data_IF_961665315237
#
_entry.id   IF_961665315237
#
_cell.length_a   1.000
_cell.length_b   1.000
_cell.length_c   1.000
_cell.angle_alpha   90.00
_cell.angle_beta   90.00
_cell.angle_gamma   90.00
#
_symmetry.space_group_name_H-M   'P 1'
#
loop_
_entity.id
_entity.type
_entity.pdbx_description
1 polymer ?
#
# COMPACT_ATOMS: atom_id res chain seq x y z
N UNK A 1 1.43 -46.91 -41.04
CA UNK A 1 -0.42 -46.73 -41.94
C UNK A 1 -1.06 -46.66 -40.42
N UNK A 2 -1.94 -46.15 -39.88
CA UNK A 2 -2.63 -45.40 -39.03
C UNK A 2 -3.14 -46.62 -37.94
N UNK A 3 -3.20 -46.35 -36.69
CA UNK A 3 -4.37 -47.05 -36.18
C UNK A 3 -5.33 -46.02 -35.11
N UNK A 4 -6.19 -46.29 -35.54
CA UNK A 4 -7.03 -45.05 -34.60
C UNK A 4 -7.67 -45.03 -32.99
N UNK A 5 -7.84 -43.57 -32.66
CA UNK A 5 -8.26 -42.91 -31.75
C UNK A 5 -10.24 -43.39 -31.96
N UNK A 6 -10.73 -43.25 -30.62
CA UNK A 6 -12.08 -42.78 -30.94
C UNK A 6 -12.11 -42.54 -29.13
N UNK A 7 -12.33 -40.73 -29.48
CA UNK A 7 -13.17 -40.21 -28.13
C UNK A 7 -14.29 -40.57 -27.92
N UNK A 8 -14.92 -40.08 -26.61
CA UNK A 8 -16.63 -40.18 -26.43
C UNK A 8 -16.59 -39.32 -25.40
N UNK A 9 -17.18 -38.14 -25.16
CA UNK A 9 -18.24 -37.51 -24.34
C UNK A 9 -19.03 -36.86 -24.81
N UNK A 10 -20.32 -36.23 -23.80
CA UNK A 10 -20.66 -37.12 -22.72
C UNK A 10 -22.41 -36.80 -22.52
N UNK A 11 -22.53 -37.31 -21.80
CA UNK A 11 -23.85 -37.28 -21.45
C UNK A 11 -24.62 -37.28 -20.01
N UNK A 12 -25.34 -36.22 -19.69
CA UNK A 12 -25.77 -35.57 -18.93
C UNK A 12 -26.90 -36.37 -18.29
N UNK A 13 -27.16 -36.33 -16.63
CA UNK A 13 -27.98 -36.84 -16.30
C UNK A 13 -28.70 -36.44 -14.59
N UNK A 14 -29.72 -35.60 -14.60
CA UNK A 14 -30.62 -34.95 -13.98
C UNK A 14 -31.13 -35.79 -13.32
N UNK A 15 -31.05 -36.37 -11.94
CA UNK A 15 -32.32 -37.00 -10.90
C UNK A 15 -32.66 -36.50 -9.74
N UNK A 16 -33.51 -36.08 -9.60
CA UNK A 16 -34.40 -35.50 -8.18
C UNK A 16 -34.91 -36.06 -7.31
N UNK A 17 -35.19 -36.21 -5.73
CA UNK A 17 -36.52 -36.50 -5.02
C UNK A 17 -35.12 -36.58 -3.44
N UNK A 18 -35.68 -35.83 -2.72
CA UNK A 18 -37.09 -35.44 -1.95
C UNK A 18 -37.07 -36.89 -0.78
N UNK A 19 -36.81 -36.84 0.65
CA UNK A 19 -37.25 -35.98 1.38
C UNK A 19 -37.50 -36.99 2.71
N UNK A 20 -36.99 -36.71 4.20
CA UNK A 20 -37.90 -36.71 5.06
C UNK A 20 -37.55 -36.26 6.61
N UNK A 21 -37.99 -35.60 7.06
CA UNK A 21 -37.78 -34.89 8.41
C UNK A 21 -38.86 -35.02 9.40
N UNK A 22 -38.36 -34.85 10.95
CA UNK A 22 -39.21 -34.95 12.05
C UNK A 22 -38.24 -34.25 13.25
N UNK A 23 -38.61 -33.50 13.81
CA UNK A 23 -39.61 -32.72 14.41
C UNK A 23 -39.30 -31.84 15.72
N UNK A 24 -39.53 -30.88 15.66
CA UNK A 24 -40.15 -29.69 16.86
C UNK A 24 -40.37 -28.56 16.79
N UNK A 25 -41.25 -27.57 16.28
CA UNK A 25 -42.60 -26.88 17.15
C UNK A 25 -42.02 -25.99 17.67
N UNK A 26 -43.02 -24.66 17.50
CA UNK A 26 -44.23 -24.21 16.77
C UNK A 26 -44.46 -22.83 17.67
N UNK A 27 -44.76 -21.62 16.47
CA UNK A 27 -45.84 -20.60 17.04
C UNK A 27 -45.87 -19.72 15.79
N UNK A 28 -46.41 -19.95 14.85
CA UNK A 28 -47.61 -18.90 14.53
C UNK A 28 -47.66 -17.35 13.97
N UNK A 29 -47.16 -16.61 13.35
CA UNK A 29 -48.52 -17.04 11.70
C UNK A 29 -49.36 -15.75 11.49
N UNK A 30 -49.32 -14.98 10.95
CA UNK A 30 -49.97 -14.71 9.85
C UNK A 30 -49.46 -13.48 8.57
N UNK A 31 -49.60 -14.18 7.51
CA UNK A 31 -48.44 -13.09 6.19
C UNK A 31 -50.03 -12.67 5.79
N UNK A 32 -50.15 -11.49 4.71
CA UNK A 32 -50.64 -11.33 3.96
C UNK A 32 -49.86 -10.16 2.94
N UNK A 33 -49.11 -10.85 1.61
CA UNK A 33 -48.38 -10.05 0.58
C UNK A 33 -49.25 -9.76 -0.40
N UNK A 34 -49.28 -8.59 -1.40
CA UNK A 34 -49.74 -8.00 -2.39
C UNK A 34 -48.86 -7.33 -3.28
N UNK A 35 -48.06 -7.24 -3.88
CA UNK A 35 -48.15 -6.43 -5.34
C UNK A 35 -48.94 -6.75 -6.50
N UNK A 36 -48.96 -6.29 -7.12
CA UNK A 36 -48.65 -4.86 -8.06
C UNK A 36 -49.86 -4.73 -8.59
N UNK A 37 -49.59 -3.00 -9.42
CA UNK A 37 -50.23 -2.54 -10.46
C UNK A 37 -49.93 -1.23 -10.56
N UNK A 38 -48.96 -0.94 -11.56
CA UNK A 38 -48.99 0.53 -12.56
C UNK A 38 -50.34 0.68 -13.05
N UNK A 39 -50.98 2.09 -12.87
CA UNK A 39 -50.86 3.03 -14.29
C UNK A 39 -51.79 4.21 -13.77
N UNK A 40 -51.66 5.51 -14.61
CA UNK A 40 -52.44 6.92 -14.31
C UNK A 40 -52.49 7.92 -13.20
N UNK A 41 -51.26 8.17 -13.41
CA UNK A 41 -50.91 10.00 -13.67
C UNK A 41 -51.47 10.96 -11.88
N UNK A 42 -50.35 10.27 -10.90
CA UNK A 42 -50.36 11.80 -9.97
C UNK A 42 -49.31 10.99 -9.17
N UNK A 43 -48.61 12.39 -9.26
CA UNK A 43 -46.98 12.63 -8.40
C UNK A 43 -47.66 12.89 -6.82
N UNK A 44 -47.61 12.32 -5.98
CA UNK A 44 -47.68 12.63 -4.80
C UNK A 44 -46.16 12.68 -3.84
N UNK A 45 -46.57 13.96 -3.83
CA UNK A 45 -45.15 14.78 -3.46
C UNK A 45 -45.68 14.49 -1.47
N UNK A 46 -44.50 13.86 -1.13
CA UNK A 46 -44.59 13.68 0.50
C UNK A 46 -43.67 14.81 0.91
N UNK A 47 -44.40 15.88 1.75
CA UNK A 47 -44.01 17.34 2.10
C UNK A 47 -43.76 16.28 3.85
N UNK A 48 -42.97 16.01 4.47
CA UNK A 48 -42.55 15.60 5.76
C UNK A 48 -42.40 16.90 6.50
N UNK A 49 -43.33 17.85 6.98
CA UNK A 49 -43.30 18.74 8.12
C UNK A 49 -43.12 18.04 8.60
N UNK A 50 -41.68 18.55 9.91
CA UNK A 50 -41.99 18.36 11.31
C UNK A 50 -42.48 19.31 12.19
N UNK A 51 -43.65 18.78 13.23
CA UNK A 51 -44.39 19.04 14.51
C UNK A 51 -43.21 19.12 15.56
N UNK A 52 -42.89 20.02 15.86
CA UNK A 52 -42.60 20.29 17.49
C UNK A 52 -43.53 19.69 18.64
N UNK A 53 -42.66 18.80 19.95
CA UNK A 53 -43.63 17.98 20.92
C UNK A 53 -44.31 18.95 21.33
N UNK A 54 -45.33 18.92 21.78
CA UNK A 54 -46.20 19.17 22.90
C UNK A 54 -47.56 19.74 22.80
N UNK A 55 -48.38 18.19 22.53
CA UNK A 55 -49.91 18.07 22.74
C UNK A 55 -50.46 16.82 23.26
N UNK A 56 -51.00 16.83 24.38
CA UNK A 56 -51.91 15.81 24.94
C UNK A 56 -52.94 15.98 24.48
N UNK A 57 -53.50 13.98 24.40
CA UNK A 57 -54.61 13.74 24.16
C UNK A 57 -55.85 14.06 24.95
N UNK A 58 -57.04 14.54 24.14
CA UNK A 58 -58.72 14.05 24.59
C UNK A 58 -59.40 13.85 23.98
N UNK A 59 -59.72 12.67 24.40
CA UNK A 59 -60.49 11.53 23.65
C UNK A 59 -61.87 12.24 24.14
N UNK A 60 -62.71 12.21 22.69
CA UNK A 60 -64.45 12.42 23.12
C UNK A 60 -64.68 11.91 21.53
N UNK A 61 -65.50 10.63 21.48
CA UNK A 61 -65.84 9.65 21.37
C UNK A 61 -66.79 10.22 20.10
N UNK A 62 -66.94 9.31 19.05
CA UNK A 62 -68.60 9.62 18.35
C UNK A 62 -69.94 9.59 18.38
N UNK A 63 -70.59 10.24 17.80
CA UNK A 63 -72.08 9.78 17.45
C UNK A 63 -72.77 10.49 16.45
N UNK A 64 -72.80 9.19 15.81
CA UNK A 64 -73.66 9.16 13.96
C UNK A 64 -74.71 10.30 14.29
N UNK A 65 -75.35 10.97 13.38
CA UNK A 65 -76.62 10.52 13.02
C UNK A 65 -77.13 11.37 11.68
N UNK A 66 -77.85 11.13 10.80
CA UNK A 66 -78.53 10.95 9.24
C UNK A 66 -78.59 12.19 8.96
N UNK A 67 -78.60 12.70 7.39
CA UNK A 67 -79.59 12.77 7.06
C UNK A 67 -79.41 14.29 5.73
N UNK A 68 -79.16 13.85 4.63
CA UNK A 68 -79.32 14.80 3.60
C UNK A 68 -80.20 16.02 3.41
N UNK A 69 -79.11 16.99 3.03
CA UNK A 69 -80.16 18.19 2.53
C UNK A 69 -79.57 19.19 1.56
N UNK A 70 -79.08 19.41 0.51
CA UNK A 70 -78.76 20.18 -0.62
C UNK A 70 -79.64 21.83 -0.14
N UNK A 71 -79.22 22.69 -0.20
CA UNK A 71 -79.12 23.98 -1.29
C UNK A 71 -79.04 25.41 -0.40
N UNK A 72 -78.15 26.04 -0.69
CA UNK A 72 -78.32 27.62 -1.06
C UNK A 72 -77.10 28.50 -0.47
N UNK A 73 -75.94 28.47 -1.15
CA UNK A 73 -75.49 30.10 -0.78
C UNK A 73 -76.25 30.95 -0.24
N UNK A 74 -75.97 31.73 0.74
CA UNK A 74 -76.35 33.28 0.75
C UNK A 74 -74.91 32.92 2.03
N UNK A 75 -74.13 34.74 0.97
CA UNK A 75 -72.99 35.32 1.32
C UNK A 75 -73.49 36.49 2.40
N UNK A 76 -73.46 35.74 3.91
CA UNK A 76 -73.26 36.68 4.77
C UNK A 76 -72.01 36.75 5.12
N UNK A 77 -71.40 38.06 4.82
CA UNK A 77 -70.07 38.98 5.68
C UNK A 77 -70.78 39.00 7.22
N UNK A 78 -69.91 38.16 7.91
CA UNK A 78 -69.90 38.84 9.27
C UNK A 78 -68.65 39.26 9.21
N UNK A 79 -68.09 40.41 9.41
CA UNK A 79 -67.11 41.32 9.92
C UNK A 79 -66.71 41.38 11.18
N UNK A 80 -65.70 40.46 11.74
CA UNK A 80 -65.47 40.48 13.00
C UNK A 80 -64.27 40.94 13.00
N UNK A 81 -64.24 42.06 13.19
CA UNK A 81 -62.40 42.74 13.68
C UNK A 81 -61.85 42.45 14.40
N UNK A 82 -60.81 41.54 14.10
CA UNK A 82 -59.37 41.00 14.88
C UNK A 82 -59.38 42.60 16.22
N UNK A 83 -59.30 41.77 17.52
CA UNK A 83 -59.02 42.89 18.63
C UNK A 83 -57.83 42.50 18.81
N UNK A 84 -56.68 43.39 18.44
CA UNK A 84 -54.68 42.64 18.46
C UNK A 84 -54.91 42.88 19.70
N UNK A 85 -54.46 42.03 21.06
CA UNK A 85 -54.18 42.47 22.15
C UNK A 85 -52.77 43.43 22.27
N UNK A 86 -52.63 44.11 23.16
CA UNK A 86 -51.58 45.14 23.25
C UNK A 86 -50.11 44.18 24.05
N UNK A 87 -48.85 44.52 23.55
CA UNK A 87 -47.52 43.76 24.03
C UNK A 87 -47.67 44.58 25.80
N UNK A 88 -47.51 43.78 26.93
CA UNK A 88 -47.20 44.16 28.57
C UNK A 88 -45.83 44.44 28.19
N UNK A 89 -45.50 45.10 28.73
CA UNK A 89 -43.83 45.89 28.95
C UNK A 89 -43.27 44.96 29.67
N UNK A 90 -42.39 44.03 29.02
CA UNK A 90 -41.37 43.46 29.76
C UNK A 90 -40.50 44.12 30.53
N UNK A 91 -40.45 42.87 31.99
CA UNK A 91 -39.13 43.42 32.79
C UNK A 91 -37.64 43.73 32.50
N UNK A 92 -37.28 45.32 32.57
CA UNK A 92 -35.53 44.62 32.50
C UNK A 92 -34.82 43.94 33.33
N UNK A 93 -34.05 43.80 33.08
CA UNK A 93 -33.07 42.57 33.60
C UNK A 93 -32.27 43.59 34.32
N UNK A 94 -32.19 43.71 35.65
CA UNK A 94 -30.91 44.21 36.29
C UNK A 94 -29.55 44.01 36.17
N UNK A 95 -28.63 44.64 35.99
CA UNK A 95 -27.34 44.31 35.36
C UNK A 95 -26.61 43.29 36.71
N UNK A 96 -26.36 42.60 36.49
CA UNK A 96 -25.24 41.62 37.34
C UNK A 96 -24.18 41.64 37.71
N UNK A 97 -23.35 41.90 38.84
CA UNK A 97 -21.68 42.52 38.83
C UNK A 97 -21.03 41.25 37.81
N UNK A 98 -20.21 41.95 37.24
CA UNK A 98 -19.04 41.11 36.77
C UNK A 98 -18.08 40.70 37.36
N UNK A 99 -18.04 39.51 37.24
CA UNK A 99 -16.69 39.21 38.44
C UNK A 99 -15.51 39.77 38.10
N UNK A 100 -14.69 40.25 39.15
CA UNK A 100 -13.24 40.65 38.90
C UNK A 100 -12.43 39.94 38.35
N UNK A 101 -11.38 40.04 37.56
CA UNK A 101 -10.54 39.19 37.00
C UNK A 101 -9.74 38.82 38.11
N UNK A 102 -9.72 37.76 38.50
CA UNK A 102 -8.66 37.20 39.40
C UNK A 102 -7.52 37.25 38.36
N UNK A 103 -5.99 37.27 39.24
CA UNK A 103 -4.76 37.38 38.53
C UNK A 103 -4.31 36.06 38.09
N UNK A 104 -4.33 36.01 37.03
CA UNK A 104 -3.64 34.98 36.01
C UNK A 104 -2.06 34.62 36.41
N UNK A 105 -1.84 33.36 36.98
CA UNK A 105 -0.44 32.88 37.10
C UNK A 105 0.46 32.97 36.22
N UNK A 106 1.64 33.99 36.98
CA UNK A 106 2.10 34.67 35.50
C UNK A 106 3.04 32.93 35.13
N UNK A 107 3.41 32.40 33.63
CA UNK A 107 3.70 31.11 33.07
C UNK A 107 5.07 31.01 33.86
N UNK A 108 5.50 29.88 34.70
CA UNK A 108 7.10 29.50 34.97
C UNK A 108 7.74 29.60 34.00
N UNK A 109 8.44 30.04 33.14
CA UNK A 109 9.32 29.26 32.27
C UNK A 109 9.58 28.33 31.97
N UNK A 110 9.46 27.64 31.28
CA UNK A 110 8.95 26.00 30.28
C UNK A 110 10.78 25.76 30.65
N UNK A 111 11.65 24.50 31.24
CA UNK A 111 12.65 24.78 31.08
C UNK A 111 13.01 24.40 29.40
N UNK A 112 13.99 25.46 28.70
CA UNK A 112 14.58 24.96 27.68
C UNK A 112 14.78 23.73 27.43
N UNK A 113 14.26 22.73 26.61
CA UNK A 113 14.76 21.36 26.35
C UNK A 113 16.61 21.52 26.04
N UNK A 114 17.01 20.88 26.80
CA UNK A 114 18.11 20.27 27.27
C UNK A 114 18.80 19.67 25.64
N UNK A 115 19.70 20.45 25.01
CA UNK A 115 19.54 19.64 23.42
C UNK A 115 20.38 18.37 23.57
N UNK A 116 19.04 17.52 23.34
CA UNK A 116 19.37 16.23 22.97
C UNK A 116 20.80 15.49 22.51
N UNK A 117 21.87 15.06 23.20
CA UNK A 117 23.17 14.68 22.95
C UNK A 117 23.01 14.27 21.48
N UNK A 118 23.19 14.83 20.05
CA UNK A 118 23.67 14.48 19.25
C UNK A 118 24.07 13.01 19.09
N UNK A 119 23.46 12.32 19.12
CA UNK A 119 24.35 10.62 18.73
C UNK A 119 25.88 10.84 18.28
N UNK A 120 26.85 10.34 18.77
CA UNK A 120 28.06 10.65 18.25
C UNK A 120 27.78 9.95 16.92
N UNK A 121 28.42 10.60 15.54
CA UNK A 121 28.89 10.36 14.43
C UNK A 121 29.12 8.92 14.40
N UNK A 122 28.04 7.72 14.45
CA UNK A 122 28.35 6.27 13.81
C UNK A 122 28.69 6.29 12.72
N UNK A 123 30.00 6.05 12.47
CA UNK A 123 30.62 5.69 11.39
C UNK A 123 29.20 4.59 10.38
N UNK A 124 28.58 5.34 9.87
CA UNK A 124 27.57 4.77 9.32
C UNK A 124 27.45 3.49 8.33
N UNK A 125 27.02 2.71 9.37
CA UNK A 125 26.73 1.10 8.67
C UNK A 125 26.60 0.85 6.68
N UNK A 126 26.42 1.95 5.84
CA UNK A 126 26.27 2.40 4.91
C UNK A 126 26.96 1.40 3.93
N UNK A 127 27.25 1.64 2.65
CA UNK A 127 27.30 0.80 1.56
C UNK A 127 28.18 -0.64 2.19
N UNK A 128 27.62 -1.54 0.91
CA UNK A 128 28.03 -3.11 1.25
C UNK A 128 29.91 -3.54 1.37
N UNK A 129 29.80 -4.35 1.98
CA UNK A 129 31.05 -4.94 2.18
C UNK A 129 32.32 -5.84 1.47
N UNK A 130 31.42 -6.46 0.65
CA UNK A 130 31.57 -7.15 -0.22
C UNK A 130 31.02 -6.95 -0.99
N UNK A 131 31.19 -7.05 -2.34
CA UNK A 131 30.00 -6.85 -4.04
C UNK A 131 29.43 -8.31 -3.96
N UNK A 132 29.81 -9.34 -3.05
CA UNK A 132 29.04 -10.84 -3.31
C UNK A 132 29.80 -12.01 -2.77
N UNK A 133 29.36 -12.97 -3.06
CA UNK A 133 28.07 -13.58 -4.11
C UNK A 133 27.14 -12.79 -3.53
N UNK A 134 25.67 -12.62 -4.45
CA UNK A 134 24.71 -12.05 -3.77
C UNK A 134 23.42 -13.12 -4.49
N UNK A 135 22.10 -13.58 -4.01
CA UNK A 135 21.03 -14.07 -4.17
C UNK A 135 19.81 -13.10 -4.15
N UNK A 136 18.75 -13.04 -4.86
CA UNK A 136 17.49 -12.75 -4.30
C UNK A 136 16.99 -14.21 -4.10
N UNK A 137 15.70 -14.56 -3.52
CA UNK A 137 15.07 -15.57 -2.83
C UNK A 137 13.57 -15.51 -2.17
N UNK A 138 12.37 -15.64 -2.97
CA UNK A 138 11.13 -14.90 -2.16
C UNK A 138 10.19 -16.17 -2.36
N UNK A 139 11.04 -16.99 -2.02
CA UNK A 139 10.13 -18.08 -1.59
C UNK A 139 10.78 -18.52 0.41
N UNK A 140 9.87 -19.23 0.81
CA UNK A 140 10.05 -20.11 2.51
C UNK A 140 11.37 -20.36 2.78
N UNK A 141 11.90 -20.08 4.01
CA UNK A 141 13.13 -21.05 4.66
C UNK A 141 12.61 -22.48 4.42
N UNK A 142 11.64 -22.55 5.35
CA UNK A 142 11.00 -24.12 4.91
C UNK A 142 11.49 -25.21 3.53
N UNK A 143 11.38 -24.42 2.51
CA UNK A 143 11.86 -24.95 0.75
C UNK A 143 13.05 -24.94 0.69
N UNK A 144 13.68 -24.25 1.24
CA UNK A 144 15.73 -23.57 0.92
C UNK A 144 16.41 -24.56 2.27
N UNK A 145 17.58 -24.65 1.81
CA UNK A 145 18.60 -25.20 2.70
C UNK A 145 19.33 -24.06 3.03
N UNK A 146 18.92 -23.44 4.40
CA UNK A 146 19.31 -22.35 5.45
C UNK A 146 20.50 -22.24 5.55
N UNK A 147 21.50 -23.39 5.81
CA UNK A 147 22.51 -23.23 6.03
C UNK A 147 23.57 -22.95 4.91
N UNK A 148 23.23 -24.12 3.90
CA UNK A 148 23.62 -23.81 2.77
C UNK A 148 23.84 -22.08 1.98
N UNK A 149 22.47 -21.34 2.12
CA UNK A 149 21.93 -20.28 1.72
C UNK A 149 22.92 -19.07 2.53
N UNK A 150 23.26 -19.33 3.64
CA UNK A 150 23.92 -18.58 4.47
C UNK A 150 25.35 -18.65 4.27
N UNK A 151 25.63 -19.58 4.26
CA UNK A 151 27.25 -19.94 3.95
C UNK A 151 27.60 -19.81 2.32
N UNK A 152 26.50 -19.90 1.38
CA UNK A 152 27.28 -19.70 -0.17
C UNK A 152 27.41 -17.78 -0.30
N UNK A 153 26.23 -17.12 -0.16
CA UNK A 153 26.01 -15.85 -0.26
C UNK A 153 26.65 -14.42 0.61
N UNK A 154 27.34 -14.16 0.54
CA UNK A 154 27.11 -12.11 1.19
C UNK A 154 26.29 -11.24 1.46
N UNK A 155 25.33 -11.35 0.18
CA UNK A 155 24.23 -10.62 0.20
C UNK A 155 23.20 -11.53 -0.22
N UNK A 156 21.48 -11.18 0.91
CA UNK A 156 20.75 -11.88 0.43
C UNK A 156 19.66 -10.57 0.32
N UNK A 157 18.49 -10.85 -0.83
CA UNK A 157 17.44 -10.46 -1.27
C UNK A 157 16.19 -11.11 -0.68
N UNK A 158 15.38 -11.06 0.04
CA UNK A 158 14.40 -11.98 0.89
C UNK A 158 13.50 -11.65 0.99
N UNK A 159 12.38 -12.14 1.00
CA UNK A 159 10.90 -11.40 1.46
C UNK A 159 10.73 -11.94 2.76
N UNK A 160 11.06 -10.87 3.38
CA UNK A 160 11.18 -10.96 4.66
C UNK A 160 9.58 -10.42 5.50
N UNK A 161 8.49 -10.45 4.71
CA UNK A 161 7.11 -10.14 5.00
C UNK A 161 6.52 -10.90 6.33
N UNK A 162 6.50 -10.00 7.61
CA UNK A 162 5.90 -10.76 8.45
C UNK A 162 5.24 -11.59 8.79
N UNK A 163 3.60 -10.74 7.86
CA UNK A 163 2.95 -11.76 7.86
C UNK A 163 2.67 -12.55 7.06
N UNK A 164 3.27 -12.94 6.02
CA UNK A 164 3.69 -14.40 5.50
C UNK A 164 4.45 -15.28 5.91
N UNK A 165 5.15 -15.21 7.01
CA UNK A 165 6.12 -15.86 7.85
C UNK A 165 6.57 -16.75 6.93
N UNK A 166 7.30 -16.17 5.78
CA UNK A 166 8.41 -17.11 4.54
C UNK A 166 9.73 -16.96 5.34
N UNK A 167 9.57 -15.99 6.47
CA UNK A 167 11.49 -16.29 7.66
C UNK A 167 10.95 -15.70 8.84
N UNK A 168 11.35 -16.38 9.83
CA UNK A 168 11.53 -16.17 11.32
C UNK A 168 12.98 -14.70 11.72
N UNK A 169 12.40 -14.36 12.58
CA UNK A 169 13.90 -13.15 13.00
C UNK A 169 14.92 -14.28 13.43
N UNK A 170 14.94 -15.41 13.93
CA UNK A 170 15.70 -16.45 14.04
C UNK A 170 16.42 -16.80 13.33
N UNK A 171 15.66 -17.27 11.78
CA UNK A 171 16.18 -17.75 10.30
C UNK A 171 16.88 -16.48 9.91
N UNK A 172 16.25 -15.36 9.94
CA UNK A 172 17.16 -14.15 9.70
C UNK A 172 18.61 -13.70 10.05
N UNK A 173 18.52 -14.31 11.29
CA UNK A 173 19.88 -14.34 12.19
C UNK A 173 20.56 -15.16 11.45
N UNK A 174 20.25 -16.57 11.10
CA UNK A 174 21.14 -17.46 10.75
C UNK A 174 21.79 -16.85 9.49
N UNK A 175 20.59 -16.85 8.55
CA UNK A 175 21.26 -16.06 7.58
C UNK A 175 21.95 -14.64 6.93
N UNK A 176 22.17 -13.67 8.25
CA UNK A 176 22.85 -12.65 8.44
C UNK A 176 24.09 -13.83 8.92
N UNK A 177 24.55 -14.88 9.05
CA UNK A 177 25.97 -15.98 9.71
C UNK A 177 27.16 -14.96 10.07
N UNK A 178 26.52 -14.54 11.71
CA UNK A 178 27.30 -13.62 12.62
C UNK A 178 27.60 -12.30 11.81
N UNK A 179 27.22 -11.43 11.03
CA UNK A 179 26.99 -10.32 10.60
C UNK A 179 28.07 -10.37 9.01
N UNK A 180 28.39 -11.40 8.71
CA UNK A 180 29.03 -11.73 7.48
C UNK A 180 28.28 -11.33 6.11
N UNK A 181 26.86 -11.52 6.44
CA UNK A 181 26.41 -11.63 5.32
C UNK A 181 25.25 -10.28 5.27
N UNK A 182 24.80 -9.81 4.81
CA UNK A 182 23.91 -8.82 4.38
C UNK A 182 22.56 -9.29 4.26
N UNK A 183 21.34 -9.32 4.44
CA UNK A 183 20.25 -9.33 4.29
C UNK A 183 18.97 -8.43 4.46
N UNK A 184 18.75 -8.44 3.10
CA UNK A 184 17.77 -7.17 2.03
C UNK A 184 16.18 -7.63 2.46
N UNK A 185 14.95 -7.10 3.15
CA UNK A 185 14.11 -7.06 2.62
C UNK A 185 13.79 -6.84 1.19
N UNK A 186 13.30 -7.63 0.31
CA UNK A 186 12.13 -7.36 -0.54
C UNK A 186 11.20 -6.05 -0.38
N UNK A 187 11.05 -5.01 -0.85
CA UNK A 187 9.50 -3.99 -0.87
C UNK A 187 9.22 -3.65 -2.05
N UNK A 188 8.04 -3.80 -2.82
CA UNK A 188 7.94 -3.45 -3.31
C UNK A 188 7.02 -2.05 -3.04
N UNK A 189 7.87 -0.93 -3.54
CA UNK A 189 7.39 0.79 -3.45
C UNK A 189 6.31 1.19 -4.80
N UNK A 190 6.81 1.15 -5.83
CA UNK A 190 5.74 1.41 -7.19
C UNK A 190 4.54 1.00 -7.09
N UNK A 191 4.14 -0.38 -6.75
CA UNK A 191 2.79 -0.92 -6.86
C UNK A 191 2.63 -1.74 -5.52
N UNK A 192 1.45 -1.55 -4.95
CA UNK A 192 0.37 -2.73 -4.07
C UNK A 192 0.64 -4.10 -4.59
N UNK A 193 1.18 -4.99 -3.63
CA UNK A 193 0.44 -6.85 -4.21
C UNK A 193 -0.84 -7.35 -2.82
N UNK A 194 -1.89 -7.24 -3.64
CA UNK A 194 -3.02 -7.71 -2.69
C UNK A 194 -3.21 -8.47 -1.63
N UNK A 195 -2.06 -9.43 -1.94
CA UNK A 195 -1.73 -10.94 -1.31
C UNK A 195 -1.02 -10.46 -0.18
N UNK A 196 -0.44 -9.41 0.19
CA UNK A 196 0.33 -9.22 1.52
C UNK A 196 -0.17 -8.33 2.38
N UNK A 197 -0.17 -8.80 3.70
CA UNK A 197 -0.64 -8.02 4.72
C UNK A 197 -1.06 -7.18 5.16
N UNK A 198 0.32 -6.34 5.21
CA UNK A 198 0.78 -5.23 5.43
C UNK A 198 -0.14 -3.71 4.55
N UNK A 199 -0.02 -4.15 3.54
CA UNK A 199 -0.84 -3.69 2.05
C UNK A 199 -2.28 -3.48 2.40
N UNK A 200 -2.95 -4.59 2.98
CA UNK A 200 -4.27 -4.49 3.43
C UNK A 200 -4.90 -5.06 4.62
N UNK A 201 -4.11 -4.76 5.65
CA UNK A 201 -5.28 -5.37 6.93
C UNK A 201 -3.69 -4.25 7.67
N UNK A 202 -4.69 -2.97 7.30
CA UNK A 202 -3.76 -1.82 8.16
C UNK A 202 -4.40 -1.32 9.51
N UNK A 203 -3.70 -0.60 10.96
CA UNK A 203 -4.66 -0.61 12.09
C UNK A 203 -5.06 1.05 11.78
N UNK A 204 -5.95 1.89 12.62
CA UNK A 204 -6.59 2.67 12.72
C UNK A 204 -5.30 3.69 12.46
N UNK A 205 -5.22 4.89 11.71
CA UNK A 205 -4.64 6.03 11.63
C UNK A 205 -3.62 5.68 10.20
N UNK A 206 -3.99 4.27 9.70
CA UNK A 206 -3.05 4.15 8.02
C UNK A 206 -4.43 3.73 7.39
N UNK A 207 -4.47 4.25 5.79
CA UNK A 207 -4.98 4.37 5.03
C UNK A 207 -4.24 2.89 4.27
N UNK A 208 -5.30 1.74 3.92
CA UNK A 208 -4.61 0.04 3.04
C UNK A 208 -4.31 0.85 1.55
N UNK A 209 -3.72 0.21 0.85
CA UNK A 209 -3.64 0.25 -0.44
C UNK A 209 -5.19 0.22 -1.10
N UNK A 210 -6.08 -0.32 -0.70
CA UNK A 210 -7.52 -0.42 -1.31
C UNK A 210 -8.28 0.06 -0.90
N UNK A 211 -8.06 0.84 0.23
CA UNK A 211 -8.92 2.12 0.50
C UNK A 211 -8.46 3.54 -0.20
N UNK A 212 -7.14 3.50 -0.30
CA UNK A 212 -6.48 4.76 -0.82
C UNK A 212 -6.70 4.80 -2.07
N UNK A 213 -7.94 5.26 -2.90
CA UNK A 213 -8.35 5.64 -4.01
C UNK A 213 -7.86 6.48 -5.29
N UNK A 214 -7.22 7.63 -4.23
CA UNK A 214 -6.70 8.68 -4.24
C UNK A 214 -5.12 8.56 -4.99
N UNK A 215 -4.86 7.28 -4.76
CA UNK A 215 -2.62 7.14 -4.98
C UNK A 215 -2.96 6.07 -6.09
N UNK A 216 -4.10 5.47 -6.32
CA UNK A 216 -4.07 3.99 -6.97
C UNK A 216 -4.06 4.56 -8.73
N UNK A 217 -3.25 4.20 -9.24
CA UNK A 217 -2.65 4.20 -10.85
C UNK A 217 -3.11 3.82 -11.82
N UNK A 218 -3.57 2.67 -11.37
CA UNK A 218 -4.24 1.11 -12.42
C UNK A 218 -3.64 0.11 -12.04
N UNK A 219 -4.16 -0.77 -12.68
CA UNK A 219 -3.68 -2.49 -12.26
C UNK A 219 -2.28 -2.35 -12.89
N UNK A 220 -0.92 -3.38 -12.60
CA UNK A 220 -0.60 -3.67 -13.21
C UNK A 220 -0.68 -5.08 -14.26
N UNK A 221 0.04 -4.92 -15.36
CA UNK A 221 -0.42 -5.32 -16.55
C UNK A 221 0.94 -6.47 -16.33
N UNK A 222 0.47 -7.77 -16.10
CA UNK A 222 1.40 -8.91 -16.10
C UNK A 222 1.03 -9.47 -14.75
N UNK A 223 1.14 -8.62 -13.68
CA UNK A 223 0.49 -8.95 -12.21
C UNK A 223 -0.79 -8.80 -11.60
N UNK A 224 -1.59 -9.56 -12.04
CA UNK A 224 -3.55 -9.29 -11.56
C UNK A 224 -3.47 -8.90 -10.47
N UNK A 225 -2.35 -9.38 -9.24
CA UNK A 225 -2.51 -9.05 -7.84
C UNK A 225 -1.98 -7.87 -7.57
N UNK A 226 -1.65 -7.05 -8.53
CA UNK A 226 -0.55 -5.76 -7.95
C UNK A 226 -1.49 -4.25 -8.52
N UNK A 227 -1.31 -3.16 -8.17
CA UNK A 227 -1.90 -2.37 -8.36
C UNK A 227 -0.78 -0.98 -8.19
N UNK A 228 -0.52 -0.36 -9.70
CA UNK A 228 0.38 0.71 -9.59
C UNK A 228 -0.25 1.90 -8.04
N UNK A 229 0.56 2.45 -7.28
CA UNK A 229 -0.03 3.50 -6.38
C UNK A 229 1.44 4.77 -6.47
N UNK A 230 0.56 5.77 -6.57
CA UNK A 230 1.33 7.35 -6.79
C UNK A 230 2.25 7.23 -5.34
N UNK A 231 3.34 7.03 -5.59
CA UNK A 231 4.57 7.22 -4.48
C UNK A 231 4.92 8.32 -3.72
N UNK A 232 4.15 9.31 -4.94
CA UNK A 232 3.98 10.59 -3.53
C UNK A 232 3.10 11.24 -3.09
N UNK A 233 1.82 10.25 -3.02
CA UNK A 233 0.56 10.28 -2.46
C UNK A 233 1.25 10.11 -0.80
N UNK A 234 0.53 11.81 -0.05
CA UNK A 234 1.26 11.35 1.20
C UNK A 234 0.60 10.42 2.36
N UNK A 235 -0.66 9.97 2.21
CA UNK A 235 -1.12 8.73 2.91
C UNK A 235 -0.94 7.69 2.33
N UNK A 236 -0.06 6.85 1.39
CA UNK A 236 0.71 5.73 0.81
C UNK A 236 2.07 6.26 1.22
N UNK A 237 2.51 7.38 1.74
CA UNK A 237 4.17 7.34 1.94
C UNK A 237 4.24 7.31 3.99
N UNK A 238 2.87 7.90 4.41
CA UNK A 238 3.07 7.64 5.89
C UNK A 238 2.40 5.61 5.93
N UNK A 239 1.96 5.35 5.12
CA UNK A 239 1.91 3.59 5.35
C UNK A 239 2.83 2.81 5.33
N UNK A 240 3.98 3.40 4.12
CA UNK A 240 5.26 3.09 3.95
C UNK A 240 6.25 3.31 4.69
N UNK A 241 6.46 4.64 5.60
CA UNK A 241 7.54 5.09 6.14
C UNK A 241 7.41 4.84 7.71
N UNK A 242 5.83 4.84 8.15
CA UNK A 242 5.41 4.81 9.65
C UNK A 242 4.93 3.18 10.31
N UNK A 243 4.23 2.41 8.88
CA UNK A 243 4.19 1.03 8.90
C UNK A 243 4.58 -0.13 8.86
N UNK A 244 4.88 0.15 8.00
CA UNK A 244 4.89 -1.20 7.00
C UNK A 244 6.81 -1.45 7.36
N UNK A 245 7.75 -0.58 6.86
CA UNK A 245 9.50 -0.80 7.03
C UNK A 245 9.94 -0.68 8.20
N UNK A 246 9.38 -0.15 9.23
CA UNK A 246 8.89 -0.35 10.66
C UNK A 246 9.03 -2.03 11.32
N UNK A 247 7.93 -2.95 10.58
CA UNK A 247 7.61 -3.99 10.66
C UNK A 247 8.47 -4.99 10.13
N UNK A 248 9.18 -4.64 8.90
CA UNK A 248 10.08 -5.70 7.96
C UNK A 248 11.26 -5.20 8.99
N UNK A 249 12.15 -4.14 9.03
CA UNK A 249 13.02 -3.40 9.91
C UNK A 249 13.14 -4.48 11.24
N UNK A 250 11.74 -4.35 12.17
CA UNK A 250 11.60 -5.83 13.13
C UNK A 250 11.93 -6.93 12.74
N UNK A 251 11.94 -7.61 12.07
CA UNK A 251 12.30 -8.90 11.38
C UNK A 251 13.82 -9.14 11.50
N UNK A 252 14.70 -8.15 11.39
CA UNK A 252 15.85 -7.89 11.80
C UNK A 252 16.99 -7.63 10.83
N UNK A 253 16.72 -7.13 9.59
CA UNK A 253 16.99 -7.42 8.03
C UNK A 253 18.30 -6.27 8.13
N UNK A 254 18.93 -6.27 7.25
CA UNK A 254 20.34 -4.80 7.31
C UNK A 254 19.77 -3.64 6.42
N UNK A 255 18.66 -4.10 5.74
CA UNK A 255 18.39 -2.99 4.45
C UNK A 255 16.88 -3.41 3.73
N UNK A 256 16.65 -2.68 3.01
CA UNK A 256 15.76 -2.73 1.56
C UNK A 256 16.49 -2.88 0.11
N UNK A 257 16.11 -4.11 -0.64
CA UNK A 257 15.60 -4.18 -1.95
C UNK A 257 14.52 -3.24 -2.68
N UNK A 258 14.31 -2.20 -3.18
CA UNK A 258 13.00 -1.42 -3.39
C UNK A 258 12.57 -1.71 -4.80
N UNK A 259 11.68 -1.99 -5.06
CA UNK A 259 11.06 -2.60 -6.26
C UNK A 259 10.09 -1.39 -6.76
N UNK A 260 9.64 -1.72 -8.35
CA UNK A 260 8.75 -1.12 -9.23
C UNK A 260 8.86 0.70 -8.93
N UNK A 261 10.74 0.91 -8.41
CA UNK A 261 10.70 2.50 -8.56
C UNK A 261 10.88 3.24 -10.07
N UNK A 262 10.88 2.54 -10.96
CA UNK A 262 10.63 2.71 -12.39
C UNK A 262 9.90 3.74 -12.81
N UNK A 263 8.52 3.66 -11.41
CA UNK A 263 7.21 3.95 -11.65
C UNK A 263 7.79 6.02 -11.92
N UNK A 264 9.04 6.04 -10.79
CA UNK A 264 9.46 7.42 -10.89
C UNK A 264 9.35 8.21 -12.27
N UNK A 265 10.37 7.15 -13.44
CA UNK A 265 10.68 7.35 -14.39
C UNK A 265 9.52 7.35 -16.05
N UNK A 266 8.34 6.78 -15.34
CA UNK A 266 7.21 6.57 -15.90
C UNK A 266 7.14 8.44 -16.38
N UNK A 267 6.08 8.82 -17.93
CA UNK A 267 5.16 9.97 -17.83
C UNK A 267 3.80 9.67 -17.60
N UNK A 268 3.04 10.79 -17.77
CA UNK A 268 1.43 10.74 -17.81
C UNK A 268 0.92 9.41 -19.22
N UNK A 269 1.91 9.23 -20.23
CA UNK A 269 1.24 9.08 -21.43
C UNK A 269 1.71 7.29 -21.12
N UNK A 270 2.17 7.05 -19.96
CA UNK A 270 2.60 5.92 -19.91
C UNK A 270 1.62 4.65 -19.54
N UNK A 271 1.33 3.33 -20.39
CA UNK A 271 -0.06 2.90 -20.60
C UNK A 271 0.20 2.03 -18.92
N UNK A 272 0.99 1.37 -18.51
CA UNK A 272 1.17 0.74 -17.61
C UNK A 272 1.98 1.06 -15.80
N UNK A 273 0.89 2.03 -15.69
CA UNK A 273 1.45 2.98 -14.30
C UNK A 273 2.48 4.56 -14.89
N UNK A 274 1.12 4.98 -15.14
CA UNK A 274 1.57 6.53 -15.47
C UNK A 274 1.43 7.27 -14.17
N UNK A 275 3.04 8.14 -14.38
CA UNK A 275 3.46 9.24 -13.18
C UNK A 275 3.82 10.48 -13.65
N UNK A 276 2.94 11.24 -13.09
CA UNK A 276 3.07 12.78 -13.44
C UNK A 276 4.37 13.39 -12.91
N UNK A 277 4.55 14.59 -12.79
CA UNK A 277 5.65 15.28 -12.06
C UNK A 277 5.61 14.84 -10.28
N UNK A 278 4.29 15.38 -9.56
CA UNK A 278 4.36 14.82 -8.36
C UNK A 278 4.34 13.60 -8.10
N UNK A 279 3.65 12.51 -9.19
CA UNK A 279 4.10 11.60 -8.46
C UNK A 279 5.89 11.13 -8.76
N UNK A 280 6.33 11.33 -9.45
CA UNK A 280 8.08 11.33 -10.16
C UNK A 280 8.69 11.78 -8.63
N UNK A 281 8.45 13.33 -8.71
CA UNK A 281 9.81 13.93 -7.39
C UNK A 281 9.02 13.26 -6.31
N UNK A 282 7.43 13.25 -5.71
CA UNK A 282 7.43 12.40 -4.49
C UNK A 282 8.05 11.19 -4.41
N UNK A 283 8.39 9.96 -5.51
CA UNK A 283 8.65 8.69 -5.01
C UNK A 283 10.95 8.74 -4.79
N UNK A 284 10.88 10.41 -5.24
CA UNK A 284 12.41 10.63 -4.98
C UNK A 284 12.47 11.21 -3.46
N UNK A 285 11.49 11.82 -3.23
CA UNK A 285 11.48 12.10 -1.51
C UNK A 285 10.71 11.47 -0.64
N UNK A 286 9.98 10.44 -1.42
CA UNK A 286 9.89 9.14 -0.06
C UNK A 286 11.23 8.67 0.49
N UNK A 287 12.26 8.64 -0.78
CA UNK A 287 13.39 7.99 -0.49
C UNK A 287 13.87 8.52 0.08
N UNK A 288 14.21 9.72 0.27
CA UNK A 288 14.60 10.90 1.16
C UNK A 288 14.43 10.52 2.44
N UNK A 289 12.91 10.74 2.41
CA UNK A 289 12.34 10.71 4.20
C UNK A 289 12.64 9.26 4.43
N UNK A 290 12.70 7.84 3.98
CA UNK A 290 12.91 6.58 4.50
C UNK A 290 14.31 6.92 4.68
N UNK A 291 15.25 7.64 4.47
CA UNK A 291 17.00 7.98 4.24
C UNK A 291 17.14 8.54 5.67
N UNK A 292 16.29 9.90 5.88
CA UNK A 292 16.26 10.53 7.06
C UNK A 292 15.90 9.58 8.57
N UNK A 293 14.50 8.87 8.02
CA UNK A 293 14.12 8.23 9.40
C UNK A 293 15.31 7.31 9.96
N UNK A 294 15.47 6.55 8.59
CA UNK A 294 16.51 4.75 8.83
C UNK A 294 17.84 5.05 8.31
N UNK A 295 18.85 5.53 8.74
CA UNK A 295 20.06 6.57 8.10
C UNK A 295 21.32 5.19 8.16
N UNK A 296 21.21 4.31 8.76
CA UNK A 296 21.62 2.93 9.11
C UNK A 296 21.61 2.02 8.11
N UNK A 297 20.20 2.12 7.61
CA UNK A 297 19.99 0.61 6.59
C UNK A 297 20.98 0.87 5.09
N UNK A 298 20.49 -0.59 4.52
CA UNK A 298 21.19 -0.53 3.29
C UNK A 298 19.62 0.02 2.40
N UNK A 299 19.65 1.01 0.97
CA UNK A 299 19.31 1.15 0.33
C UNK A 299 19.10 0.61 -0.96
N UNK A 300 18.80 -0.22 -1.63
CA UNK A 300 19.08 -0.94 -2.82
C UNK A 300 17.91 -0.53 -4.05
N UNK A 301 18.13 0.22 -5.04
CA UNK A 301 16.83 0.34 -6.04
C UNK A 301 17.08 -0.88 -6.93
N UNK A 302 16.25 -1.41 -7.56
CA UNK A 302 15.75 -2.32 -8.44
C UNK A 302 15.69 -1.53 -9.92
N UNK A 303 16.46 -1.99 -10.87
CA UNK A 303 15.67 -1.44 -12.23
C UNK A 303 16.11 0.21 -12.14
N UNK A 304 14.76 0.88 -12.52
CA UNK A 304 14.70 2.72 -12.69
C UNK A 304 16.39 2.89 -12.60
N UNK A 305 17.11 2.96 -13.40
CA UNK A 305 18.67 3.40 -13.61
C UNK A 305 18.65 4.65 -14.56
N UNK A 306 17.55 5.01 -15.27
CA UNK A 306 18.44 6.34 -16.01
C UNK A 306 18.51 7.45 -15.54
N UNK A 307 18.67 8.54 -15.96
CA UNK A 307 18.76 9.93 -15.80
C UNK A 307 17.54 10.72 -14.78
N UNK A 308 16.95 9.97 -14.80
CA UNK A 308 15.52 10.73 -13.76
C UNK A 308 16.12 10.42 -12.49
N UNK A 309 16.54 8.96 -12.21
CA UNK A 309 17.06 8.50 -10.83
C UNK A 309 18.30 9.36 -10.65
N UNK A 310 19.46 9.03 -11.91
CA UNK A 310 20.99 9.29 -11.72
C UNK A 310 21.18 10.59 -11.72
N UNK A 311 20.43 11.11 -12.03
CA UNK A 311 20.80 12.80 -12.05
C UNK A 311 19.36 13.33 -11.04
N UNK A 312 18.66 12.89 -10.60
CA UNK A 312 17.70 13.15 -9.92
C UNK A 312 17.70 13.82 -8.55
N UNK A 313 17.13 14.85 -8.03
CA UNK A 313 16.96 15.30 -6.87
C UNK A 313 15.91 14.90 -5.77
N UNK A 314 16.09 14.76 -4.93
CA UNK A 314 14.90 14.46 -3.52
C UNK A 314 15.27 15.40 -2.53
N UNK A 315 14.07 15.91 -1.71
CA UNK A 315 13.98 16.25 -1.15
C UNK A 315 13.72 15.90 0.42
N UNK A 316 14.16 15.67 1.68
CA UNK A 316 13.84 15.00 2.92
C UNK A 316 13.48 16.19 3.90
N UNK A 317 14.05 16.19 5.04
CA UNK A 317 14.12 16.89 6.39
C UNK A 317 15.13 17.62 6.57
N UNK A 318 16.40 16.92 6.05
CA UNK A 318 17.34 17.72 5.88
C UNK A 318 17.76 18.57 4.68
N UNK A 319 16.75 18.76 3.44
CA UNK A 319 16.76 19.67 2.65
C UNK A 319 17.53 18.62 1.33
N UNK A 320 17.32 19.22 0.16
CA UNK A 320 17.26 18.59 -1.28
C UNK A 320 18.52 18.38 -1.18
N UNK A 321 18.74 17.06 -2.03
CA UNK A 321 20.29 16.43 -2.13
C UNK A 321 20.17 15.55 -3.28
N UNK A 322 21.16 15.48 -4.14
CA UNK A 322 21.50 14.33 -5.24
C UNK A 322 21.07 13.01 -4.77
N UNK A 323 19.52 12.65 -5.47
CA UNK A 323 18.93 11.08 -5.53
C UNK A 323 20.33 9.92 -5.01
N UNK A 324 20.76 9.97 -6.26
CA UNK A 324 21.86 8.82 -5.65
C UNK A 324 22.94 8.62 -4.23
N UNK A 325 22.83 10.08 -4.03
CA UNK A 325 23.41 9.83 -2.29
C UNK A 325 22.58 9.29 -1.18
N UNK A 326 21.81 9.15 -1.44
CA UNK A 326 20.63 8.38 -0.75
C UNK A 326 20.80 6.50 -0.65
N UNK A 327 20.94 6.36 -1.72
CA UNK A 327 21.37 4.61 -1.91
C UNK A 327 22.58 4.12 -1.47
N UNK A 328 22.52 2.74 -1.39
CA UNK A 328 23.99 1.90 -1.16
C UNK A 328 24.15 0.85 -2.38
N UNK A 329 23.12 0.63 -2.79
CA UNK A 329 23.77 -0.13 -4.31
C UNK A 329 22.07 0.45 -5.43
N UNK A 330 22.75 0.00 -6.46
CA UNK A 330 21.71 -0.35 -7.82
C UNK A 330 21.65 -1.92 -7.99
N UNK A 331 20.49 -2.38 -8.55
CA UNK A 331 20.77 -3.61 -9.35
C UNK A 331 19.78 -3.49 -10.38
N UNK A 332 19.59 -4.05 -11.56
CA UNK A 332 18.68 -4.37 -12.63
C UNK A 332 18.74 -5.79 -12.93
N UNK A 333 17.57 -6.25 -13.53
CA UNK A 333 17.18 -7.43 -14.25
C UNK A 333 17.50 -7.56 -15.44
N UNK A 334 17.79 -9.08 -15.98
CA UNK A 334 17.41 -8.76 -17.80
C UNK A 334 18.83 -7.87 -18.61
N UNK A 335 20.14 -7.95 -17.64
CA UNK A 335 21.41 -7.00 -18.16
C UNK A 335 21.51 -8.26 -19.51
N UNK A 336 22.13 -9.21 -19.30
CA UNK A 336 22.82 -9.88 -20.25
C UNK A 336 21.82 -11.08 -20.30
N UNK A 337 20.83 -11.95 -19.43
CA UNK A 337 20.12 -12.51 -20.23
C UNK A 337 18.49 -12.56 -19.38
N UNK A 338 17.40 -12.66 -20.51
CA UNK A 338 17.53 -13.84 -21.14
C UNK A 338 17.96 -13.23 -23.15
N UNK A 339 17.97 -11.87 -22.80
CA UNK A 339 18.86 -11.06 -24.47
C UNK A 339 19.45 -10.40 -23.47
N UNK A 340 20.27 -9.42 -24.47
CA UNK A 340 21.45 -8.39 -23.69
C UNK A 340 20.98 -6.87 -24.10
N UNK A 341 20.40 -6.16 -22.72
CA UNK A 341 20.15 -5.01 -23.06
C UNK A 341 21.09 -4.01 -22.85
N UNK A 342 21.89 -3.65 -24.38
CA UNK A 342 23.08 -2.73 -23.98
C UNK A 342 22.92 -1.71 -23.57
N UNK A 343 21.39 -1.25 -24.12
CA UNK A 343 21.22 0.70 -23.16
C UNK A 343 20.85 0.12 -21.63
N UNK A 344 20.35 -0.75 -20.69
CA UNK A 344 20.40 -0.73 -19.45
C UNK A 344 22.27 -1.39 -19.23
N UNK A 345 23.10 -2.03 -19.59
CA UNK A 345 24.13 -1.64 -19.29
C UNK A 345 25.11 -0.62 -19.28
N UNK A 346 24.85 0.22 -20.47
CA UNK A 346 25.29 1.83 -20.50
C UNK A 346 25.20 3.08 -19.84
N UNK A 347 23.41 2.21 -19.17
CA UNK A 347 23.44 3.25 -17.77
C UNK A 347 23.82 2.47 -16.51
N UNK A 348 23.78 1.71 -15.83
CA UNK A 348 24.67 0.90 -14.78
C UNK A 348 26.64 1.30 -15.40
N UNK A 349 26.79 1.57 -16.30
CA UNK A 349 28.20 2.12 -16.37
C UNK A 349 28.02 3.46 -15.97
N UNK A 350 26.83 4.08 -16.79
CA UNK A 350 27.05 5.61 -15.97
C UNK A 350 26.99 5.84 -14.87
N UNK A 351 26.24 4.63 -14.03
CA UNK A 351 26.28 5.16 -12.54
C UNK A 351 27.35 4.56 -11.71
N UNK A 352 27.89 3.47 -12.13
CA UNK A 352 29.58 3.79 -11.96
C UNK A 352 30.53 4.46 -11.69
N UNK A 353 30.29 5.57 -12.76
CA UNK A 353 31.08 6.60 -13.33
C UNK A 353 30.56 7.33 -12.52
N UNK A 354 29.89 7.50 -11.43
CA UNK A 354 29.59 8.99 -10.32
C UNK A 354 30.50 8.31 -9.05
N UNK A 355 31.07 7.24 -8.91
CA UNK A 355 32.21 6.97 -8.07
C UNK A 355 31.64 7.31 -6.41
N UNK A 356 30.20 6.61 -6.24
CA UNK A 356 29.62 7.26 -5.01
C UNK A 356 30.45 6.31 -3.82
N UNK A 357 30.03 6.60 -2.92
CA UNK A 357 31.12 6.08 -1.62
C UNK A 357 30.41 6.18 -0.18
N UNK A 358 28.83 5.16 -0.13
CA UNK A 358 28.11 5.24 0.76
C UNK A 358 28.86 4.62 1.99
N UNK A 359 28.52 5.60 3.15
CA UNK A 359 29.66 4.96 4.36
C UNK A 359 31.06 4.59 4.06
N UNK A 360 31.85 5.45 2.97
CA UNK A 360 33.28 5.00 2.53
C UNK A 360 33.41 3.43 1.80
N UNK A 361 32.53 2.91 1.21
CA UNK A 361 32.18 1.79 0.64
C UNK A 361 31.85 2.28 -0.90
N UNK A 362 32.77 1.65 -2.00
CA UNK A 362 32.20 1.55 -3.24
C UNK A 362 30.42 1.41 -3.21
N UNK A 363 30.33 2.14 -3.88
CA UNK A 363 28.48 1.73 -4.47
C UNK A 363 28.47 0.53 -5.02
N UNK A 364 27.49 -0.21 -4.58
CA UNK A 364 27.26 -1.51 -5.33
C UNK A 364 26.14 -2.02 -6.26
N UNK A 365 26.93 -2.26 -7.36
CA UNK A 365 26.20 -2.31 -8.76
C UNK A 365 25.51 -3.90 -9.19
N UNK A 366 24.47 -4.24 -8.58
CA UNK A 366 23.97 -5.48 -8.91
C UNK A 366 23.80 -5.97 -10.51
N UNK A 367 23.87 -7.20 -10.96
CA UNK A 367 22.81 -7.56 -11.96
C UNK A 367 21.83 -9.15 -11.76
N UNK A 368 20.58 -9.10 -11.80
CA UNK A 368 20.07 -9.64 -12.07
C UNK A 368 19.56 -10.99 -13.30
N UNK A 369 19.90 -12.13 -13.99
CA UNK A 369 19.68 -12.14 -14.94
C UNK A 369 19.30 -13.78 -15.05
N UNK A 370 18.14 -14.10 -15.91
CA UNK A 370 17.78 -15.26 -16.02
C UNK A 370 18.28 -15.97 -17.18
N UNK A 371 18.49 -17.88 -16.60
CA UNK A 371 19.06 -18.24 -17.17
C UNK A 371 18.04 -19.34 -17.26
N UNK A 372 17.50 -20.33 -18.60
CA UNK A 372 16.36 -21.01 -18.55
C UNK A 372 16.50 -22.13 -17.53
N UNK A 373 17.15 -22.31 -16.85
CA UNK A 373 17.13 -23.42 -15.52
C UNK A 373 18.30 -23.25 -14.90
N UNK A 374 18.16 -23.52 -13.68
CA UNK A 374 19.76 -24.25 -12.50
C UNK A 374 20.87 -24.67 -12.95
N UNK A 375 20.18 -25.87 -14.36
CA UNK A 375 21.48 -26.54 -14.98
C UNK A 375 22.25 -25.82 -16.21
N UNK A 376 21.24 -25.10 -16.51
CA UNK A 376 22.11 -24.49 -17.83
C UNK A 376 23.22 -23.17 -17.20
N UNK A 377 24.18 -23.69 -16.90
CA UNK A 377 25.58 -23.18 -16.57
C UNK A 377 26.18 -22.44 -17.51
N UNK A 378 25.89 -22.68 -18.91
CA UNK A 378 26.64 -21.91 -19.94
C UNK A 378 26.30 -20.65 -19.97
N UNK A 379 24.75 -20.54 -20.07
CA UNK A 379 23.72 -19.45 -20.36
C UNK A 379 24.50 -18.08 -18.66
N UNK A 380 24.42 -19.06 -17.71
CA UNK A 380 24.79 -18.64 -16.21
C UNK A 380 26.26 -17.49 -16.40
N UNK A 381 27.46 -19.04 -16.51
CA UNK A 381 28.46 -18.16 -16.91
C UNK A 381 28.73 -17.08 -18.03
N UNK A 382 27.90 -17.58 -18.76
CA UNK A 382 28.05 -15.96 -19.86
C UNK A 382 28.12 -14.78 -18.95
N UNK A 383 26.49 -14.64 -18.45
CA UNK A 383 26.34 -13.33 -17.59
C UNK A 383 26.76 -13.43 -16.72
N UNK A 384 27.74 -14.36 -15.83
CA UNK A 384 28.80 -13.48 -14.75
C UNK A 384 30.08 -12.81 -15.21
N UNK A 385 30.41 -13.63 -16.74
CA UNK A 385 31.77 -12.72 -17.41
C UNK A 385 31.41 -11.82 -17.45
N UNK A 386 29.97 -11.81 -18.11
CA UNK A 386 29.65 -9.95 -19.14
C UNK A 386 30.07 -9.14 -18.11
N UNK A 387 28.90 -9.25 -16.29
CA UNK A 387 28.86 -8.60 -15.80
C UNK A 387 29.82 -8.32 -14.99
N UNK A 388 30.94 -9.00 -14.36
CA UNK A 388 31.86 -9.16 -13.79
C UNK A 388 32.96 -7.98 -14.59
N UNK A 389 32.96 -8.29 -15.96
CA UNK A 389 33.93 -7.84 -17.15
C UNK A 389 33.94 -5.81 -16.98
N UNK A 390 32.60 -5.98 -16.05
CA UNK A 390 32.33 -4.15 -15.99
C UNK A 390 32.22 -3.88 -14.82
N UNK A 391 32.48 -5.09 -13.81
CA UNK A 391 32.89 -4.51 -12.53
C UNK A 391 31.62 -4.91 -11.40
N UNK A 392 30.38 -5.19 -11.90
CA UNK A 392 29.17 -5.13 -11.40
C UNK A 392 29.53 -6.59 -10.67
N UNK A 393 28.11 -6.80 -9.63
CA UNK A 393 27.99 -8.20 -9.32
C UNK A 393 27.14 -9.25 -9.59
N UNK A 394 27.10 -10.07 -10.46
CA UNK A 394 26.55 -11.06 -11.14
C UNK A 394 25.91 -11.68 -10.04
N UNK A 395 23.99 -12.13 -9.95
CA UNK A 395 23.35 -12.92 -9.73
C UNK A 395 22.30 -14.01 -11.55
N UNK A 396 22.37 -14.87 -10.96
CA UNK A 396 21.94 -15.61 -11.92
C UNK A 396 20.55 -16.65 -11.68
N UNK A 397 19.33 -16.51 -12.03
CA UNK A 397 18.19 -17.09 -11.29
C UNK A 397 17.60 -17.83 -12.68
N UNK A 398 16.52 -18.92 -12.28
CA UNK A 398 15.87 -19.56 -13.55
C UNK A 398 15.21 -18.64 -13.79
N UNK A 399 14.18 -19.26 -15.41
CA UNK A 399 13.21 -18.49 -16.05
C UNK A 399 11.59 -18.04 -15.45
N UNK A 400 11.57 -18.54 -14.07
CA UNK A 400 10.29 -18.11 -13.49
C UNK A 400 10.20 -16.62 -13.55
N UNK A 401 11.59 -15.94 -12.85
CA UNK A 401 11.35 -14.86 -12.53
C UNK A 401 10.56 -14.35 -11.43
N UNK A 402 10.11 -15.71 -10.65
CA UNK A 402 9.08 -15.55 -9.47
C UNK A 402 10.35 -16.03 -8.43
N UNK A 403 11.63 -16.19 -8.32
CA UNK A 403 12.68 -16.60 -7.27
C UNK A 403 12.57 -17.21 -6.04
N UNK A 404 11.35 -18.60 -6.74
CA UNK A 404 11.18 -19.52 -5.65
C UNK A 404 12.13 -20.50 -5.69
N UNK A 405 13.84 -20.35 -6.40
CA UNK A 405 14.55 -21.07 -6.70
C UNK A 405 15.68 -20.73 -6.70
N UNK A 406 16.90 -20.92 -5.78
CA UNK A 406 18.13 -20.07 -5.81
C UNK A 406 18.96 -21.71 -6.50
N UNK A 407 19.80 -20.94 -7.57
CA UNK A 407 20.65 -21.39 -8.51
C UNK A 407 21.62 -21.49 -8.06
N UNK A 408 22.36 -22.36 -7.46
CA UNK A 408 24.13 -22.92 -6.90
C UNK A 408 24.68 -23.05 -8.36
N UNK A 409 25.65 -21.93 -8.57
CA UNK A 409 26.16 -22.47 -9.70
C UNK A 409 27.80 -22.88 -8.93
N UNK A 410 28.10 -23.67 -9.40
CA UNK A 410 29.51 -24.69 -9.27
C UNK A 410 30.02 -24.28 -10.08
N UNK A 411 31.79 -23.50 -9.79
CA UNK A 411 33.16 -22.64 -10.69
C UNK A 411 32.58 -21.08 -10.88
N UNK A 412 31.76 -20.42 -10.18
CA UNK A 412 31.85 -18.77 -10.41
C UNK A 412 31.94 -18.07 -9.27
#
# INVERSE_FOLDING_TARGET
>A
MSTHTPTYTPLHGHRTGSRLATTMRCTTLLVAMAGAFTAHGRTLTVIGDTQPAGSTWQDSSATESSSTRTWQRRKHTNTQTPTTPTPTPTPTPTPTPTPTPTPTPTPTPTPTPTPTPTPPATTSSRGFPTAGPWASFYGSADSIDLPKLAATYRILDIDADPDMGNFSVSQIKTLKNGGANKVLSYLNLGSCENFRGYWSKVPSGFLSCSANKAAQLGTYSGYSNEVWMNVGNAAYQNLVINYIVPRLAAQGVDGFYFDNMEIVEHGTNTKNGPCDAQCSQGGLDLIAKLRDKYPSMLFVLQNATSDKTRLGRATGASGTVAFPSLLDGIAHEEVYKPVHDTSVEAELVSWSGMNLMPGGRKFWIGTLDYASSCTNTSAAQSAFQSSRARGFSPSVSDSSAGQQTVCYWPAF
#
